data_IF_510547499564
#
_entry.id   IF_510547499564
#
_cell.length_a   1.000
_cell.length_b   1.000
_cell.length_c   1.000
_cell.angle_alpha   90.00
_cell.angle_beta   90.00
_cell.angle_gamma   90.00
#
_symmetry.space_group_name_H-M   'P 1'
#
loop_
_entity.id
_entity.type
_entity.pdbx_description
1 polymer ?
#
# COMPACT_ATOMS: atom_id res chain seq x y z
N UNK A 1 1.42 -13.35 -12.08
CA UNK A 1 1.24 -11.88 -11.61
C UNK A 1 1.48 -10.83 -10.74
N UNK A 2 0.92 -9.77 -10.32
CA UNK A 2 2.28 -8.80 -9.69
C UNK A 2 1.12 -8.59 -7.50
N UNK A 3 1.75 -8.27 -7.22
CA UNK A 3 1.67 -7.74 -5.99
C UNK A 3 1.70 -6.36 -5.44
N UNK A 4 0.37 -5.99 -5.12
CA UNK A 4 0.14 -4.72 -4.67
C UNK A 4 0.17 -5.03 -2.86
N UNK A 5 0.51 -3.97 -2.06
CA UNK A 5 1.02 -4.44 -0.66
C UNK A 5 -0.12 -2.80 -0.22
N UNK A 6 -0.93 -3.04 0.65
CA UNK A 6 -1.69 -1.93 1.27
C UNK A 6 -2.72 -2.46 2.90
N UNK A 7 -2.78 -1.20 3.47
CA UNK A 7 -3.55 -1.28 4.36
C UNK A 7 -4.86 -2.82 4.82
N UNK A 8 -4.77 -3.00 6.03
CA UNK A 8 -6.46 -4.47 5.69
C UNK A 8 -7.76 -3.11 5.74
N UNK A 9 -7.40 -2.21 5.55
CA UNK A 9 -8.75 -1.40 6.00
C UNK A 9 -9.23 -0.89 4.77
N UNK A 10 -7.74 -0.54 3.90
CA UNK A 10 -7.58 0.58 2.44
C UNK A 10 -9.31 0.43 1.52
N UNK A 11 -9.30 1.14 1.51
CA UNK A 11 -10.45 1.70 0.24
C UNK A 11 -10.24 0.64 -0.79
N UNK A 12 -8.75 0.52 -1.52
CA UNK A 12 -8.59 -0.21 -2.49
C UNK A 12 -8.51 -1.71 -2.82
N UNK A 13 -8.83 -2.13 -0.81
CA UNK A 13 -9.27 -3.43 -0.75
C UNK A 13 -10.64 -3.82 -0.29
N UNK A 14 -10.97 -3.03 0.24
CA UNK A 14 -12.35 -3.60 1.34
C UNK A 14 -13.40 -3.11 0.35
N UNK A 15 -13.00 -2.03 -0.83
CA UNK A 15 -14.91 -1.26 -1.37
C UNK A 15 -14.52 -1.21 -2.98
N UNK A 16 -13.96 -1.60 -3.38
CA UNK A 16 -13.44 -1.63 -4.79
C UNK A 16 -13.85 -2.63 -5.73
N UNK A 17 -14.54 -3.51 -5.16
CA UNK A 17 -15.41 -4.81 -5.60
C UNK A 17 -14.13 -6.01 -6.03
N UNK A 18 -13.18 -6.03 -5.59
CA UNK A 18 -12.12 -6.97 -5.70
C UNK A 18 -11.42 -6.39 -7.28
N UNK A 19 -11.56 -5.24 -7.70
CA UNK A 19 -10.69 -4.46 -8.75
C UNK A 19 -9.35 -4.70 -8.80
N UNK A 20 -8.60 -4.98 -8.32
CA UNK A 20 -7.49 -5.11 -8.08
C UNK A 20 -6.71 -6.76 -9.10
N UNK A 21 -7.95 -7.55 -8.31
CA UNK A 21 -7.83 -9.31 -8.40
C UNK A 21 -8.08 -8.84 -10.63
N UNK A 22 -9.36 -8.35 -9.99
CA UNK A 22 -10.37 -8.27 -11.52
C UNK A 22 -9.70 -8.05 -12.85
N UNK A 23 -9.66 -6.62 -12.35
CA UNK A 23 -8.56 -5.97 -13.75
C UNK A 23 -7.27 -5.92 -13.87
N UNK A 24 -6.37 -6.15 -13.43
CA UNK A 24 -4.79 -6.35 -13.01
C UNK A 24 -4.45 -7.44 -13.12
N UNK A 25 -5.28 -8.23 -12.32
CA UNK A 25 -4.50 -9.78 -12.12
C UNK A 25 -3.43 -10.01 -10.99
N UNK A 26 -3.47 -9.23 -10.11
CA UNK A 26 -2.66 -8.49 -9.02
C UNK A 26 -3.60 -9.43 -8.00
N UNK A 27 -2.16 -9.66 -6.76
CA UNK A 27 -2.53 -10.41 -5.87
C UNK A 27 -2.41 -8.78 -4.68
N UNK A 28 -3.12 -9.22 -3.40
CA UNK A 28 -3.21 -7.95 -1.91
C UNK A 28 -2.15 -9.08 -1.27
N UNK A 29 -1.29 -7.94 -0.77
CA UNK A 29 -0.69 -8.09 0.45
C UNK A 29 -0.82 -7.39 1.39
N UNK A 30 -1.45 -7.71 2.26
CA UNK A 30 -2.47 -6.90 3.33
C UNK A 30 -1.73 -6.84 4.55
N UNK A 31 -1.41 -5.95 5.17
CA UNK A 31 -0.97 -5.15 6.65
C UNK A 31 -2.05 -5.09 7.16
N UNK A 32 -1.50 -4.80 8.46
CA UNK A 32 -1.93 -4.19 9.56
C UNK A 32 -1.10 -3.31 9.94
N UNK A 33 -1.80 -1.70 9.79
CA UNK A 33 -1.14 -0.31 10.19
C UNK A 33 -1.85 0.34 11.32
N UNK A 34 -1.05 1.05 11.92
CA UNK A 34 -1.44 2.08 12.86
C UNK A 34 -2.53 2.93 12.32
N UNK A 35 -4.17 2.54 12.69
CA UNK A 35 -4.89 3.42 12.20
C UNK A 35 -4.83 3.13 10.71
N UNK A 36 -5.04 2.71 9.95
CA UNK A 36 -4.64 2.58 8.59
C UNK A 36 -3.61 3.07 7.83
N UNK A 37 -2.17 3.38 8.43
CA UNK A 37 -0.66 3.95 8.41
C UNK A 37 0.31 3.09 8.68
N UNK A 38 0.81 2.45 7.22
CA UNK A 38 2.06 1.78 7.32
C UNK A 38 3.18 2.29 7.52
N UNK A 39 4.35 1.90 8.00
CA UNK A 39 5.65 2.45 8.13
C UNK A 39 6.52 1.93 6.96
N UNK A 40 7.51 1.80 6.93
CA UNK A 40 8.82 1.26 6.43
C UNK A 40 9.13 0.12 6.63
N UNK A 41 9.30 -0.17 8.10
CA UNK A 41 9.66 -1.51 8.68
C UNK A 41 8.31 -2.40 8.90
N UNK A 42 7.16 -1.78 8.43
CA UNK A 42 6.06 -2.64 8.42
C UNK A 42 6.05 -3.34 7.15
N UNK A 43 6.46 -2.66 6.09
CA UNK A 43 6.43 -2.67 4.42
C UNK A 43 7.90 -3.60 4.19
N UNK A 44 8.81 -3.09 4.62
CA UNK A 44 10.32 -3.77 3.88
C UNK A 44 10.64 -5.42 4.07
N UNK A 45 9.84 -5.57 4.66
CA UNK A 45 10.10 -7.68 5.07
C UNK A 45 8.89 -8.25 4.10
N UNK A 46 8.01 -7.70 3.78
CA UNK A 46 6.99 -8.29 2.86
C UNK A 46 7.28 -7.79 1.43
N UNK A 47 8.26 -7.13 0.76
CA UNK A 47 8.44 -6.97 -0.23
C UNK A 47 8.95 -8.37 -0.52
N UNK A 48 8.34 -8.99 -2.00
CA UNK A 48 9.10 -10.67 -2.25
C UNK A 48 10.39 -10.40 -3.16
N UNK A 49 11.27 -11.28 -2.61
CA UNK A 49 12.09 -11.77 -3.56
C UNK A 49 12.47 -11.71 -4.70
N UNK A 50 13.09 -11.62 -5.71
CA UNK A 50 13.04 -12.33 -7.31
C UNK A 50 12.82 -13.59 -7.06
N UNK A 51 12.22 -14.30 -6.98
CA UNK A 51 11.73 -15.46 -6.96
C UNK A 51 10.27 -15.95 -7.41
N UNK A 52 10.84 -17.15 -8.52
CA UNK A 52 9.66 -17.80 -9.21
C UNK A 52 8.59 -18.10 -8.58
N UNK A 53 8.81 -18.65 -7.34
CA UNK A 53 7.02 -18.78 -6.88
C UNK A 53 6.14 -17.72 -6.37
N UNK A 54 7.23 -16.45 -6.50
CA UNK A 54 6.92 -15.05 -5.37
C UNK A 54 5.63 -14.52 -6.75
N UNK A 55 4.74 -13.89 -6.24
CA UNK A 55 4.18 -13.19 -7.32
C UNK A 55 5.27 -11.29 -6.95
N UNK A 56 5.99 -10.69 -7.88
CA UNK A 56 5.80 -9.54 -7.87
C UNK A 56 5.79 -8.42 -7.10
N UNK A 57 6.49 -7.89 -5.81
CA UNK A 57 5.90 -6.68 -5.78
C UNK A 57 6.33 -5.40 -6.28
N UNK A 58 5.24 -4.78 -6.87
CA UNK A 58 5.04 -3.42 -7.83
C UNK A 58 4.48 -2.34 -7.48
N UNK A 59 3.83 -2.38 -6.12
CA UNK A 59 3.16 -1.17 -5.71
C UNK A 59 2.97 -1.27 -4.13
N UNK A 60 3.11 0.10 -3.70
CA UNK A 60 2.73 0.43 -2.16
C UNK A 60 1.25 1.12 -2.44
N UNK A 61 0.28 1.06 -1.67
CA UNK A 61 -0.58 1.73 -2.10
C UNK A 61 -0.85 2.12 -0.39
N UNK A 62 -0.74 3.45 -0.22
CA UNK A 62 -1.13 4.30 1.24
C UNK A 62 -2.60 4.83 0.61
N UNK A 63 -3.25 5.21 1.78
CA UNK A 63 -4.58 6.02 2.21
C UNK A 63 -4.39 7.39 2.57
N UNK A 64 -4.60 8.25 2.62
CA UNK A 64 -4.12 9.90 3.75
C UNK A 64 -5.02 10.23 3.64
N UNK A 65 -5.73 10.52 5.16
CA UNK A 65 -6.88 10.96 5.42
C UNK A 65 -7.69 9.07 5.51
N UNK A 66 -6.89 7.99 5.73
CA UNK A 66 -7.76 7.07 6.10
C UNK A 66 -9.24 6.40 6.66
N UNK A 67 -9.57 6.38 5.68
CA UNK A 67 -11.14 6.16 6.35
C UNK A 67 -11.94 5.50 7.61
N UNK A 68 -11.30 4.40 7.39
CA UNK A 68 -11.38 3.22 9.22
C UNK A 68 -10.48 3.43 9.94
N UNK A 69 -9.43 4.03 9.58
CA UNK A 69 -8.36 4.95 10.39
C UNK A 69 -9.11 6.05 11.15
N UNK A 70 -10.07 6.46 11.24
CA UNK A 70 -10.84 7.34 11.87
C UNK A 70 -10.66 8.80 11.14
N UNK A 71 -10.34 9.02 9.98
CA UNK A 71 -9.22 10.25 9.32
C UNK A 71 -8.21 10.64 9.54
N UNK A 72 -7.29 9.32 9.95
CA UNK A 72 -5.71 9.54 9.81
C UNK A 72 -4.88 9.83 9.18
N UNK A 73 -4.08 10.73 9.39
CA UNK A 73 -3.33 11.09 8.50
C UNK A 73 -1.62 10.73 8.45
N UNK A 74 -0.65 10.44 7.42
CA UNK A 74 0.46 10.28 7.52
C UNK A 74 1.22 11.96 7.57
N UNK A 75 2.27 11.88 8.56
CA UNK A 75 2.81 13.25 7.90
C UNK A 75 3.78 12.76 6.55
N UNK A 76 4.53 14.39 6.01
CA UNK A 76 5.28 14.06 5.21
C UNK A 76 6.60 13.30 5.51
N UNK A 77 7.09 13.37 6.11
CA UNK A 77 8.44 12.53 6.62
C UNK A 77 8.23 10.96 6.23
N UNK A 78 6.85 10.61 7.16
CA UNK A 78 6.38 9.05 6.61
C UNK A 78 6.54 8.61 5.46
N UNK A 79 5.39 9.83 4.40
CA UNK A 79 5.42 9.46 2.96
C UNK A 79 6.78 9.31 2.49
N UNK A 80 7.37 10.36 2.82
CA UNK A 80 8.80 10.69 2.28
C UNK A 80 9.84 9.55 2.32
N UNK A 81 9.94 8.57 3.79
CA UNK A 81 10.31 7.14 3.93
C UNK A 81 10.18 5.99 3.16
N UNK A 82 8.63 6.09 3.26
CA UNK A 82 7.77 4.95 2.41
C UNK A 82 8.51 5.21 0.78
N UNK A 83 8.45 6.22 0.36
CA UNK A 83 8.64 6.55 -0.91
C UNK A 83 10.29 6.41 -1.58
N UNK A 84 11.53 6.74 -0.27
CA UNK A 84 12.38 6.21 -0.34
C UNK A 84 12.83 5.21 -0.47
N UNK A 85 12.13 3.99 0.36
CA UNK A 85 12.13 2.78 0.44
C UNK A 85 11.45 2.07 -1.19
N UNK A 86 10.53 2.59 -1.51
CA UNK A 86 9.81 2.16 -2.84
C UNK A 86 10.55 2.68 -4.04
N UNK A 87 11.40 3.67 -4.33
CA UNK A 87 12.41 3.81 -4.65
C UNK A 87 13.69 3.33 -4.58
N UNK A 88 14.36 2.95 -3.94
CA UNK A 88 15.29 1.83 -3.77
C UNK A 88 14.87 0.21 -4.42
N UNK A 89 13.97 0.23 -4.19
CA UNK A 89 13.45 -1.28 -4.95
C UNK A 89 12.92 -1.27 -6.44
N UNK A 90 12.57 0.10 -6.93
CA UNK A 90 12.01 -0.13 -7.76
C UNK A 90 10.31 -0.08 -7.82
N UNK A 91 9.93 0.01 -6.75
CA UNK A 91 8.54 -0.12 -6.25
C UNK A 91 7.25 1.17 -7.09
N UNK A 92 6.64 1.07 -7.11
CA UNK A 92 6.01 2.22 -7.23
C UNK A 92 5.17 2.70 -5.95
N UNK A 93 4.80 3.60 -5.54
CA UNK A 93 4.06 4.19 -4.58
C UNK A 93 2.91 4.71 -4.91
N UNK A 94 1.60 4.23 -4.56
CA UNK A 94 0.49 5.37 -5.29
C UNK A 94 -0.43 5.75 -3.87
N UNK A 95 -1.09 6.77 -3.65
CA UNK A 95 -1.40 7.58 -2.26
C UNK A 95 -2.89 7.52 -2.78
N UNK A 96 -4.05 7.00 -2.42
CA UNK A 96 -5.55 7.10 -2.27
C UNK A 96 -5.28 8.17 -1.50
N UNK A 97 -5.73 9.41 -1.80
CA UNK A 97 -5.84 11.05 -1.73
C UNK A 97 -7.22 11.52 -1.78
N UNK A 98 -8.53 10.36 -1.31
CA UNK A 98 -9.45 11.01 -2.08
C UNK A 98 -10.18 11.92 -1.41
N UNK A 99 -9.39 12.48 -0.03
CA UNK A 99 -9.94 13.12 0.82
C UNK A 99 -8.41 13.93 1.41
N UNK A 100 -7.55 14.57 0.40
CA UNK A 100 -6.43 15.15 0.60
C UNK A 100 -6.22 16.64 1.24
N UNK A 101 -7.34 17.23 0.76
CA UNK A 101 -8.05 18.85 0.98
C UNK A 101 -9.26 18.68 1.81
N UNK A 102 -9.15 17.73 2.55
CA UNK A 102 -10.18 17.57 3.93
C UNK A 102 -9.17 18.25 5.29
#
# INVERSE_FOLDING_TARGET
>A
GDEIICDENSHVFLYEGGGIAFNSGCQTRILKGDRGRLCREMIEPYINPDDVHKARTRLVSLENTANRGGGSCYSEEAIADISALCRSRGIALHLDGARIWN
#
